data_IF_374969134932
#
_entry.id   IF_374969134932
#
_cell.length_a   1.000
_cell.length_b   1.000
_cell.length_c   1.000
_cell.angle_alpha   90.00
_cell.angle_beta   90.00
_cell.angle_gamma   90.00
#
_symmetry.space_group_name_H-M   'P 1'
#
loop_
_entity.id
_entity.type
_entity.pdbx_description
1 polymer ?
#
# COMPACT_ATOMS: atom_id res chain seq x y z
N UNK A 1 10.42 -1.96 2.19
CA UNK A 1 10.39 -3.47 1.30
C UNK A 1 10.95 -3.26 -0.14
N UNK A 2 12.33 -3.45 -0.25
CA UNK A 2 12.54 -3.14 -1.82
C UNK A 2 12.57 -4.75 -1.95
N UNK A 3 11.97 -4.35 -3.49
CA UNK A 3 11.76 -5.91 -4.79
C UNK A 3 13.00 -6.51 -4.71
N UNK A 4 12.78 -7.46 -4.18
CA UNK A 4 14.41 -8.07 -4.63
C UNK A 4 15.15 -8.42 -6.21
N UNK A 5 15.98 -7.65 -6.56
CA UNK A 5 16.56 -7.02 -7.55
C UNK A 5 16.80 -7.98 -8.55
N UNK A 6 17.07 -9.57 -7.98
CA UNK A 6 17.20 -11.05 -8.96
C UNK A 6 16.11 -11.15 -9.60
N UNK A 7 14.45 -11.16 -9.00
CA UNK A 7 13.84 -11.52 -10.32
C UNK A 7 13.12 -10.54 -10.99
N UNK A 8 13.50 -9.27 -10.66
CA UNK A 8 13.15 -8.10 -11.73
C UNK A 8 14.38 -8.29 -12.81
N UNK A 9 15.39 -8.41 -12.70
CA UNK A 9 16.38 -8.91 -13.68
C UNK A 9 16.72 -10.13 -14.31
N UNK A 10 15.75 -11.52 -14.13
CA UNK A 10 14.91 -12.55 -14.77
C UNK A 10 14.39 -12.16 -15.57
N UNK A 11 13.04 -11.27 -15.15
CA UNK A 11 12.40 -11.01 -16.11
C UNK A 11 12.33 -10.12 -17.27
N UNK A 12 13.81 -9.47 -17.04
CA UNK A 12 13.80 -8.30 -18.02
C UNK A 12 14.57 -9.38 -19.02
N UNK A 13 15.70 -10.06 -18.63
CA UNK A 13 16.35 -11.32 -19.41
C UNK A 13 15.42 -12.13 -19.86
N UNK A 14 14.15 -12.66 -19.73
CA UNK A 14 13.35 -13.52 -20.20
C UNK A 14 12.13 -12.22 -21.50
N UNK A 15 11.85 -11.20 -20.86
CA UNK A 15 11.60 -10.06 -22.48
C UNK A 15 12.38 -10.19 -23.14
N UNK A 16 13.77 -10.12 -22.73
CA UNK A 16 14.94 -8.96 -23.92
C UNK A 16 15.57 -10.58 -24.84
N UNK A 17 15.24 -11.86 -24.21
CA UNK A 17 15.22 -12.57 -25.16
C UNK A 17 14.29 -13.40 -26.26
N UNK A 18 13.24 -13.17 -25.66
CA UNK A 18 11.70 -13.11 -26.72
C UNK A 18 11.97 -11.75 -27.49
N UNK A 19 12.37 -11.04 -26.89
CA UNK A 19 12.55 -9.81 -28.43
C UNK A 19 13.32 -10.43 -29.28
N UNK A 20 14.55 -10.72 -28.97
CA UNK A 20 15.42 -11.19 -29.76
C UNK A 20 14.71 -12.34 -30.73
N UNK A 21 14.27 -13.35 -30.03
CA UNK A 21 14.12 -14.29 -31.13
C UNK A 21 12.43 -13.89 -31.96
N UNK A 22 11.87 -13.17 -32.09
CA UNK A 22 10.66 -12.62 -31.99
C UNK A 22 10.89 -11.94 -33.74
N UNK A 23 12.15 -11.04 -33.34
CA UNK A 23 12.81 -10.39 -34.77
C UNK A 23 13.20 -11.44 -35.31
N UNK A 24 13.56 -12.81 -35.40
CA UNK A 24 13.65 -13.87 -36.69
C UNK A 24 12.68 -14.60 -37.00
N UNK A 25 11.72 -14.59 -36.33
CA UNK A 25 10.24 -15.40 -36.34
C UNK A 25 9.05 -14.45 -37.39
N UNK A 26 9.36 -12.82 -36.77
CA UNK A 26 8.18 -12.51 -37.75
C UNK A 26 8.55 -11.37 -38.79
N UNK A 27 10.23 -11.42 -38.62
CA UNK A 27 10.62 -10.24 -39.54
C UNK A 27 10.71 -8.76 -39.71
N UNK A 28 10.79 -8.98 -38.19
CA UNK A 28 10.47 -7.20 -38.08
C UNK A 28 12.02 -6.53 -38.39
N UNK A 29 11.70 -5.02 -39.20
CA UNK A 29 13.86 -4.66 -39.32
C UNK A 29 14.18 -3.93 -38.29
N UNK A 30 13.58 -3.72 -37.34
CA UNK A 30 14.03 -2.66 -36.28
C UNK A 30 14.97 -3.68 -35.30
N UNK A 31 15.14 -4.39 -34.75
CA UNK A 31 15.70 -5.40 -34.24
C UNK A 31 15.44 -5.62 -33.02
N UNK A 32 16.34 -5.64 -32.12
CA UNK A 32 16.01 -5.70 -30.54
C UNK A 32 15.37 -4.65 -30.09
N UNK A 33 14.64 -3.63 -30.78
CA UNK A 33 14.34 -2.51 -29.73
C UNK A 33 13.22 -2.69 -30.06
N UNK A 34 12.66 -2.05 -28.47
CA UNK A 34 11.07 -2.58 -28.08
C UNK A 34 10.15 -1.52 -28.66
N UNK A 35 8.87 -2.02 -29.26
CA UNK A 35 7.96 -1.21 -29.49
C UNK A 35 6.53 -1.53 -29.17
N UNK A 36 5.56 -0.60 -29.30
CA UNK A 36 4.08 -1.56 -28.59
C UNK A 36 3.46 -2.21 -29.15
N UNK A 37 3.90 -2.55 -30.67
CA UNK A 37 3.32 -3.84 -31.26
C UNK A 37 3.95 -5.35 -30.69
N UNK A 38 5.52 -5.05 -30.42
CA UNK A 38 6.28 -6.20 -29.97
C UNK A 38 5.84 -6.89 -28.87
N UNK A 39 5.65 -5.77 -27.56
CA UNK A 39 5.12 -5.57 -26.38
C UNK A 39 3.81 -6.06 -26.07
N UNK A 40 3.02 -6.26 -27.14
CA UNK A 40 1.74 -6.48 -26.62
C UNK A 40 1.38 -8.03 -27.69
N UNK A 41 2.13 -8.07 -29.01
CA UNK A 41 2.27 -9.65 -29.73
C UNK A 41 2.79 -10.77 -27.97
N UNK A 42 4.44 -9.87 -27.60
CA UNK A 42 4.84 -10.47 -26.51
C UNK A 42 3.67 -11.22 -25.20
N UNK A 43 3.03 -9.70 -24.89
CA UNK A 43 1.79 -10.34 -24.18
C UNK A 43 1.04 -11.14 -24.01
N UNK A 44 0.56 -10.96 -25.02
CA UNK A 44 -1.00 -12.15 -26.17
C UNK A 44 -0.18 -13.47 -26.22
N UNK A 45 0.71 -13.48 -26.99
CA UNK A 45 1.39 -15.30 -27.07
C UNK A 45 2.16 -15.82 -25.75
N UNK A 46 2.64 -14.85 -25.62
CA UNK A 46 4.08 -15.33 -24.29
C UNK A 46 3.51 -15.46 -22.43
N UNK A 47 3.01 -14.45 -22.41
CA UNK A 47 2.42 -14.35 -20.73
C UNK A 47 1.13 -14.48 -20.47
N UNK A 48 0.35 -13.90 -21.18
CA UNK A 48 -1.20 -13.35 -20.87
C UNK A 48 -1.85 -15.03 -20.68
N UNK A 49 -1.21 -16.11 -21.77
CA UNK A 49 -1.78 -17.38 -21.85
C UNK A 49 -1.43 -18.75 -21.75
N UNK A 50 0.11 -18.09 -20.70
CA UNK A 50 0.53 -19.45 -20.63
C UNK A 50 0.29 -20.15 -18.99
N UNK A 51 0.45 -21.18 -19.07
CA UNK A 51 0.20 -21.60 -17.17
C UNK A 51 1.11 -21.41 -16.28
N UNK A 52 0.64 -21.81 -15.49
CA UNK A 52 1.45 -21.28 -13.83
C UNK A 52 2.86 -22.59 -14.06
N UNK A 53 3.71 -22.79 -14.07
CA UNK A 53 5.25 -23.53 -13.69
C UNK A 53 4.89 -24.15 -12.08
N UNK A 54 3.74 -23.67 -11.36
CA UNK A 54 3.68 -23.80 -10.14
C UNK A 54 2.16 -23.59 -9.73
N UNK A 55 1.56 -24.46 -9.29
CA UNK A 55 0.22 -24.44 -8.59
C UNK A 55 0.16 -22.92 -7.53
N UNK A 56 -0.81 -22.21 -8.07
CA UNK A 56 -0.99 -20.82 -6.91
C UNK A 56 -1.16 -21.26 -6.01
N UNK A 57 -1.14 -21.23 -4.38
CA UNK A 57 -1.72 -21.24 -3.50
C UNK A 57 -3.40 -20.88 -3.04
N UNK A 58 -3.56 -20.09 -3.72
CA UNK A 58 -4.66 -18.98 -4.43
C UNK A 58 -5.58 -19.99 -5.24
N UNK A 59 -5.05 -20.60 -5.71
CA UNK A 59 -5.89 -21.67 -7.09
C UNK A 59 -6.58 -22.59 -6.11
N UNK A 60 -8.15 -22.59 -6.56
CA UNK A 60 -8.84 -23.58 -5.84
C UNK A 60 -8.32 -24.57 -6.22
N UNK A 61 -8.63 -25.56 -5.76
CA UNK A 61 -8.16 -27.27 -5.39
C UNK A 61 -8.46 -27.66 -6.64
N UNK A 62 -9.71 -27.64 -6.93
CA UNK A 62 -10.55 -28.08 -8.53
C UNK A 62 -9.94 -27.92 -9.91
N UNK A 63 -9.12 -26.47 -9.78
CA UNK A 63 -8.71 -25.85 -10.84
C UNK A 63 -7.48 -26.97 -11.64
N UNK A 64 -7.52 -26.87 -12.56
CA UNK A 64 -6.31 -27.88 -13.29
C UNK A 64 -5.32 -26.86 -13.76
N UNK A 65 -3.82 -27.29 -12.82
CA UNK A 65 -2.97 -25.97 -12.96
C UNK A 65 -2.42 -25.58 -14.75
N UNK A 66 -2.74 -26.75 -15.96
CA UNK A 66 -2.68 -25.96 -16.71
C UNK A 66 -3.50 -24.86 -17.23
N UNK A 67 -4.66 -24.85 -16.42
CA UNK A 67 -5.98 -23.81 -16.66
C UNK A 67 -5.65 -22.59 -16.28
N UNK A 68 -4.62 -22.80 -14.81
CA UNK A 68 -4.01 -21.43 -14.33
C UNK A 68 -3.32 -20.56 -15.21
N UNK A 69 -3.73 -19.70 -15.45
CA UNK A 69 -3.50 -18.06 -16.15
C UNK A 69 -2.56 -17.04 -15.13
N UNK A 70 -1.90 -16.44 -15.99
CA UNK A 70 -1.20 -15.21 -15.07
C UNK A 70 -2.18 -13.95 -14.53
N UNK A 71 -3.04 -13.80 -13.82
CA UNK A 71 -2.92 -12.79 -12.85
C UNK A 71 -2.96 -11.31 -13.76
N UNK A 72 -3.53 -9.94 -14.12
CA UNK A 72 -3.57 -9.08 -14.79
C UNK A 72 -2.23 -8.21 -14.21
N UNK A 73 -2.04 -8.34 -12.74
CA UNK A 73 -1.20 -7.81 -11.44
C UNK A 73 0.26 -7.89 -12.38
N UNK A 74 0.74 -9.93 -12.72
CA UNK A 74 1.82 -10.21 -12.61
C UNK A 74 1.79 -9.89 -14.47
N UNK A 75 0.95 -10.06 -15.24
CA UNK A 75 1.50 -9.11 -16.57
C UNK A 75 1.59 -7.58 -16.69
N UNK A 76 1.40 -7.04 -15.65
CA UNK A 76 1.58 -5.25 -15.51
C UNK A 76 3.31 -5.51 -15.33
N UNK A 77 3.70 -6.49 -14.59
CA UNK A 77 5.03 -6.61 -13.98
C UNK A 77 6.05 -6.53 -15.22
N UNK A 78 5.40 -7.43 -16.19
CA UNK A 78 6.31 -7.43 -17.44
C UNK A 78 6.22 -6.21 -17.94
N UNK A 79 5.13 -5.78 -18.76
CA UNK A 79 4.74 -4.26 -19.06
C UNK A 79 6.01 -3.57 -18.38
N UNK A 80 6.10 -3.55 -17.03
CA UNK A 80 6.72 -2.26 -16.47
C UNK A 80 8.34 -2.57 -17.03
N UNK A 81 8.77 -4.14 -16.67
CA UNK A 81 10.19 -4.66 -16.92
C UNK A 81 10.35 -4.81 -18.12
N UNK A 82 9.49 -4.35 -19.33
CA UNK A 82 9.95 -3.79 -20.91
C UNK A 82 10.24 -2.39 -21.10
N UNK A 83 8.78 -1.51 -20.50
CA UNK A 83 8.87 -0.42 -20.51
C UNK A 83 10.08 0.29 -19.86
N UNK A 84 10.81 -0.47 -18.52
CA UNK A 84 11.90 0.04 -18.21
C UNK A 84 13.19 -0.10 -19.14
N UNK A 85 13.31 -1.31 -20.05
CA UNK A 85 14.40 -1.98 -21.22
C UNK A 85 14.09 -0.65 -22.34
N UNK A 86 13.04 -0.48 -22.66
CA UNK A 86 12.73 0.99 -23.72
C UNK A 86 13.31 2.23 -23.25
N UNK A 87 13.05 2.72 -21.81
CA UNK A 87 13.96 3.55 -21.29
C UNK A 87 15.06 3.68 -21.61
N UNK A 88 15.86 2.75 -20.83
CA UNK A 88 17.06 2.41 -21.58
C UNK A 88 17.61 2.35 -22.89
N UNK A 89 16.86 1.82 -24.09
CA UNK A 89 16.97 1.96 -25.36
C UNK A 89 17.08 3.52 -25.53
N UNK A 90 16.39 4.54 -25.30
CA UNK A 90 15.57 5.31 -25.80
C UNK A 90 17.21 6.47 -24.74
N UNK A 91 17.25 6.33 -24.07
CA UNK A 91 18.74 7.39 -23.08
C UNK A 91 20.09 6.81 -24.00
N UNK A 92 20.21 5.63 -24.76
CA UNK A 92 21.38 5.26 -25.16
C UNK A 92 21.39 5.85 -26.95
N UNK A 93 19.74 6.07 -27.14
CA UNK A 93 19.48 7.00 -28.28
C UNK A 93 19.25 5.49 -29.31
N UNK A 94 19.27 4.47 -28.89
CA UNK A 94 19.02 3.45 -29.72
C UNK A 94 17.81 2.70 -30.40
N UNK A 95 16.80 3.51 -29.85
CA UNK A 95 14.96 3.34 -30.19
C UNK A 95 14.85 5.03 -30.56
N UNK A 96 13.97 4.79 -31.87
CA UNK A 96 13.25 6.15 -32.05
C UNK A 96 11.84 6.20 -31.59
N UNK A 97 11.44 4.96 -31.56
CA UNK A 97 9.82 4.69 -31.73
C UNK A 97 9.39 5.60 -30.18
N UNK A 98 8.14 5.62 -30.26
CA UNK A 98 7.01 6.02 -29.41
C UNK A 98 6.89 4.88 -28.08
N UNK A 99 6.65 5.37 -26.92
CA UNK A 99 6.07 4.59 -25.85
C UNK A 99 6.04 3.21 -26.13
N UNK A 100 6.09 2.22 -25.40
CA UNK A 100 5.66 0.92 -25.64
C UNK A 100 4.48 0.55 -24.59
N UNK A 101 4.09 1.95 -23.87
CA UNK A 101 2.78 1.83 -23.00
C UNK A 101 1.77 2.96 -23.37
N UNK A 102 1.46 2.16 -24.82
CA UNK A 102 0.38 3.58 -25.10
C UNK A 102 -1.01 2.61 -25.03
N UNK A 103 -1.89 3.26 -26.17
CA UNK A 103 -3.24 2.38 -25.99
C UNK A 103 -3.27 0.88 -26.15
N UNK A 104 -2.82 0.65 -26.97
CA UNK A 104 -3.35 -0.95 -27.02
C UNK A 104 -2.47 -1.90 -25.86
N UNK A 105 -1.80 -1.84 -25.25
CA UNK A 105 -1.42 -2.10 -24.03
C UNK A 105 -1.76 -1.62 -23.25
N UNK A 106 -2.90 -0.48 -22.75
CA UNK A 106 -3.14 -0.38 -21.76
C UNK A 106 -4.59 -1.10 -22.12
N UNK A 107 -4.99 -1.06 -22.96
CA UNK A 107 -6.08 -1.34 -23.16
C UNK A 107 -6.56 -3.44 -23.08
N UNK A 108 -5.26 -3.62 -23.09
CA UNK A 108 -5.41 -4.81 -23.23
C UNK A 108 -4.85 -5.53 -21.69
N UNK A 109 -4.54 -4.38 -20.55
CA UNK A 109 -4.06 -4.79 -19.61
C UNK A 109 -5.68 -4.16 -18.85
N UNK A 110 -6.42 -3.38 -19.52
CA UNK A 110 -8.03 -3.45 -18.96
C UNK A 110 -8.82 -4.76 -18.87
N UNK A 111 -8.85 -5.29 -20.36
CA UNK A 111 -9.20 -6.63 -20.56
C UNK A 111 -9.03 -7.45 -19.82
N UNK A 112 -7.36 -7.84 -19.39
CA UNK A 112 -7.11 -8.92 -18.18
C UNK A 112 -7.83 -8.58 -17.05
N UNK A 113 -8.29 -7.21 -16.41
CA UNK A 113 -8.54 -7.02 -15.49
C UNK A 113 -9.52 -7.11 -15.29
N UNK A 114 -10.72 -6.92 -16.16
CA UNK A 114 -12.27 -7.49 -16.47
C UNK A 114 -12.26 -8.93 -16.69
N UNK A 115 -11.37 -9.71 -16.89
CA UNK A 115 -11.39 -11.24 -16.91
C UNK A 115 -11.03 -11.57 -15.75
N UNK A 116 -9.95 -10.71 -15.05
CA UNK A 116 -10.00 -11.73 -13.60
C UNK A 116 -11.05 -10.97 -12.49
N UNK A 117 -11.35 -10.43 -12.86
CA UNK A 117 -12.70 -9.72 -11.94
C UNK A 117 -14.09 -10.47 -12.08
N UNK A 118 -14.30 -10.55 -13.42
CA UNK A 118 -15.32 -11.78 -13.79
C UNK A 118 -15.12 -12.95 -13.51
N UNK A 119 -14.32 -13.83 -13.21
CA UNK A 119 -13.64 -15.04 -12.56
C UNK A 119 -13.88 -15.09 -10.94
N UNK A 120 -13.02 -13.61 -10.50
CA UNK A 120 -13.62 -13.73 -9.19
C UNK A 120 -14.52 -13.76 -8.45
N UNK A 121 -15.49 -13.17 -9.39
CA UNK A 121 -17.13 -12.79 -9.37
C UNK A 121 -17.70 -14.12 -9.24
N UNK A 122 -17.68 -14.74 -10.31
CA UNK A 122 -18.13 -16.35 -10.76
C UNK A 122 -18.06 -17.35 -9.47
N UNK A 123 -16.48 -17.57 -9.22
CA UNK A 123 -15.99 -17.75 -8.03
C UNK A 123 -16.17 -17.48 -6.43
N UNK A 124 -17.32 -16.49 -6.41
CA UNK A 124 -17.23 -16.18 -5.16
C UNK A 124 -16.63 -15.50 -4.01
N UNK A 125 -15.47 -14.91 -5.14
CA UNK A 125 -14.16 -15.11 -3.74
C UNK A 125 -14.34 -13.67 -2.87
N UNK A 126 -14.10 -14.12 -1.71
CA UNK A 126 -13.80 -13.05 -0.58
C UNK A 126 -13.05 -11.56 -1.00
N UNK A 127 -14.47 -10.94 -1.04
CA UNK A 127 -13.92 -9.21 -1.43
C UNK A 127 -13.53 -8.85 -0.36
N UNK A 128 -13.43 -9.43 1.64
CA UNK A 128 -12.75 -9.20 2.49
C UNK A 128 -11.02 -9.79 2.19
N UNK A 129 -10.69 -10.60 1.90
CA UNK A 129 -9.48 -11.30 0.92
C UNK A 129 -8.39 -10.46 0.85
N UNK A 130 -7.46 -10.51 1.22
CA UNK A 130 -6.32 -9.48 0.71
C UNK A 130 -6.69 -7.92 1.27
N UNK A 131 -7.34 -7.73 2.18
CA UNK A 131 -7.56 -6.38 2.76
C UNK A 131 -7.43 -6.59 4.23
N UNK A 132 -8.12 -5.22 4.87
CA UNK A 132 -7.81 -5.33 6.67
C UNK A 132 -8.13 -6.02 6.90
N UNK A 133 -8.25 -7.03 6.82
CA UNK A 133 -9.35 -8.48 7.69
C UNK A 133 -7.80 -9.37 6.89
N UNK A 134 -7.18 -9.29 6.40
CA UNK A 134 -5.83 -10.07 6.44
C UNK A 134 -5.04 -9.16 7.27
N UNK A 135 -4.83 -8.92 7.93
CA UNK A 135 -3.92 -8.18 8.58
C UNK A 135 -3.60 -8.78 10.11
N UNK A 136 -3.13 -8.52 10.99
CA UNK A 136 -2.86 -9.19 12.35
C UNK A 136 -4.27 -9.28 12.83
N UNK A 137 -4.26 -10.41 13.42
CA UNK A 137 -5.23 -10.68 14.70
C UNK A 137 -5.49 -9.92 15.76
N UNK A 138 -6.49 -9.73 16.54
CA UNK A 138 -6.50 -8.81 17.75
C UNK A 138 -5.27 -9.24 18.68
N UNK A 139 -5.16 -10.59 18.67
CA UNK A 139 -4.32 -11.02 20.20
C UNK A 139 -2.90 -11.06 19.49
N UNK A 140 -2.35 -10.68 18.23
CA UNK A 140 -1.06 -10.53 17.78
C UNK A 140 -0.73 -8.71 17.72
N UNK A 141 -1.84 -8.35 17.48
CA UNK A 141 -2.16 -6.79 17.79
C UNK A 141 -1.77 -6.31 19.43
N UNK A 142 -2.46 -6.96 20.34
CA UNK A 142 -2.38 -6.79 21.84
C UNK A 142 -0.41 -7.15 22.46
N UNK A 143 0.00 -8.36 21.20
CA UNK A 143 1.19 -8.84 21.78
C UNK A 143 1.88 -7.95 21.14
N UNK A 144 1.89 -7.19 20.17
CA UNK A 144 2.87 -6.09 19.80
C UNK A 144 2.37 -5.07 20.42
N UNK A 145 1.47 -4.44 21.09
CA UNK A 145 1.48 -3.22 21.90
C UNK A 145 2.09 -3.44 22.99
N UNK A 146 1.88 -4.59 23.60
CA UNK A 146 2.69 -5.38 25.08
C UNK A 146 3.95 -5.41 24.98
N UNK A 147 4.36 -5.31 23.52
CA UNK A 147 6.35 -5.69 23.66
C UNK A 147 6.69 -4.18 23.61
N UNK A 148 6.22 -3.28 23.03
CA UNK A 148 6.77 -1.79 22.99
C UNK A 148 6.04 -1.39 24.32
N UNK A 149 5.42 -1.57 25.45
CA UNK A 149 5.12 -1.06 26.73
C UNK A 149 6.60 -1.99 27.70
N UNK A 150 7.08 -3.16 27.08
CA UNK A 150 7.64 -4.10 28.17
C UNK A 150 9.10 -2.95 27.64
N UNK A 151 9.64 -2.75 26.55
CA UNK A 151 10.75 -2.58 26.07
C UNK A 151 11.18 -1.06 26.02
N UNK A 152 10.04 -0.21 26.85
CA UNK A 152 10.51 1.28 26.99
C UNK A 152 11.61 1.61 27.59
N UNK A 153 11.45 0.65 28.54
CA UNK A 153 12.98 1.25 29.57
C UNK A 153 14.26 1.43 28.77
N UNK A 154 14.47 0.76 27.49
CA UNK A 154 15.35 0.66 26.94
C UNK A 154 15.99 2.12 25.61
N UNK A 155 15.03 2.10 25.59
CA UNK A 155 14.49 3.71 24.39
C UNK A 155 13.11 4.22 24.43
N UNK A 156 13.19 4.62 25.64
CA UNK A 156 11.40 4.81 25.83
C UNK A 156 10.45 5.88 25.18
N UNK A 157 11.31 7.11 24.36
CA UNK A 157 10.94 7.72 23.39
C UNK A 157 10.77 7.12 22.08
N UNK A 158 11.34 5.98 21.89
CA UNK A 158 11.11 5.40 20.22
C UNK A 158 10.15 4.27 20.54
N UNK A 159 9.46 3.58 21.82
CA UNK A 159 9.14 2.46 21.86
C UNK A 159 7.46 3.49 22.07
N UNK A 160 7.59 4.33 22.41
CA UNK A 160 6.06 5.04 22.63
C UNK A 160 5.80 6.15 21.45
N UNK A 161 6.82 6.57 20.83
CA UNK A 161 6.27 6.73 19.48
C UNK A 161 5.72 5.76 18.37
N UNK A 162 6.63 4.22 18.48
CA UNK A 162 6.48 3.64 17.86
C UNK A 162 4.54 2.96 18.27
N UNK A 163 4.59 2.87 19.39
CA UNK A 163 3.00 2.71 19.53
C UNK A 163 2.36 3.32 19.45
N UNK A 164 2.19 4.86 19.58
CA UNK A 164 1.57 5.87 19.17
C UNK A 164 1.06 5.44 17.25
N UNK A 165 1.91 5.51 17.06
CA UNK A 165 2.18 5.29 15.15
C UNK A 165 1.32 4.14 14.68
N UNK A 166 1.08 3.08 15.55
CA UNK A 166 0.65 1.50 15.60
C UNK A 166 -1.07 1.73 15.95
N UNK A 167 -1.39 2.66 17.02
CA UNK A 167 -2.47 3.03 17.43
C UNK A 167 -3.15 3.79 16.57
N UNK A 168 -2.45 5.23 16.47
CA UNK A 168 -2.94 5.25 15.30
C UNK A 168 -3.67 5.20 13.61
N UNK A 169 -2.82 4.34 13.36
CA UNK A 169 -3.13 3.26 12.01
C UNK A 169 -3.87 2.71 12.65
N UNK A 170 -4.74 1.61 13.97
CA UNK A 170 -5.09 0.68 13.98
C UNK A 170 -6.79 1.26 13.75
N UNK A 171 -6.68 2.19 15.08
CA UNK A 171 -7.91 3.15 15.63
C UNK A 171 -8.61 4.15 14.32
N UNK A 172 -7.60 4.75 13.82
CA UNK A 172 -7.97 5.78 13.18
C UNK A 172 -8.26 5.49 11.61
N UNK A 173 -7.62 4.14 11.29
CA UNK A 173 -6.91 3.93 9.82
C UNK A 173 -6.66 4.54 8.91
N UNK A 174 -5.68 5.77 9.64
CA UNK A 174 -4.80 6.74 8.72
C UNK A 174 -4.01 5.83 8.31
N UNK A 175 -3.65 6.45 6.92
CA UNK A 175 -2.23 6.32 5.98
C UNK A 175 -1.05 6.76 6.71
N UNK A 176 0.09 6.10 6.58
CA UNK A 176 1.20 6.26 7.18
C UNK A 176 2.14 7.71 6.76
N UNK A 177 1.68 8.38 5.57
CA UNK A 177 1.22 9.39 5.18
C UNK A 177 1.35 10.50 6.07
N UNK A 178 -0.28 10.42 6.12
CA UNK A 178 -1.18 11.32 6.98
C UNK A 178 -0.37 11.25 8.56
N UNK A 179 -0.28 9.92 9.03
CA UNK A 179 0.45 9.86 10.67
C UNK A 179 1.54 11.13 11.12
N UNK A 180 2.39 10.34 10.24
CA UNK A 180 3.69 11.17 9.87
C UNK A 180 3.53 12.71 9.82
N UNK A 181 2.89 13.65 9.12
CA UNK A 181 2.41 14.91 9.05
C UNK A 181 1.78 15.20 9.81
N UNK A 182 1.11 14.67 11.03
CA UNK A 182 -0.13 14.38 11.94
C UNK A 182 0.73 16.05 12.80
N UNK A 183 0.16 17.15 13.29
CA UNK A 183 0.95 17.70 14.12
C UNK A 183 -0.11 17.70 15.41
N UNK A 184 0.42 18.14 16.74
CA UNK A 184 -0.76 18.71 17.85
C UNK A 184 -1.73 18.82 17.65
N UNK A 185 -1.37 20.29 16.79
CA UNK A 185 -2.70 20.93 16.42
C UNK A 185 -4.07 20.54 15.56
N UNK A 186 -3.38 19.01 15.07
CA UNK A 186 -4.73 18.26 14.37
C UNK A 186 -5.61 17.58 15.23
N UNK A 187 -4.94 17.29 16.68
CA UNK A 187 -5.80 16.84 17.47
C UNK A 187 -6.20 17.24 18.55
N UNK A 188 -7.45 17.19 18.77
CA UNK A 188 -8.02 17.61 19.84
C UNK A 188 -8.91 16.43 20.55
N UNK A 189 -9.90 16.93 21.87
CA UNK A 189 -10.83 15.71 22.81
C UNK A 189 -11.87 17.13 22.81
N UNK A 190 -12.83 16.57 22.71
CA UNK A 190 -14.49 17.12 22.89
C UNK A 190 -15.25 15.66 23.86
N UNK A 191 -16.58 16.27 24.62
CA UNK A 191 -16.98 15.92 25.51
C UNK A 191 -18.28 15.48 24.39
N UNK A 192 -18.31 14.02 24.28
CA UNK A 192 -19.90 13.29 23.79
C UNK A 192 -20.36 12.82 24.68
N UNK A 193 -21.60 13.80 24.65
CA UNK A 193 -22.42 13.61 25.71
C UNK A 193 -23.62 12.49 25.70
N UNK A 194 -24.21 11.58 26.14
CA UNK A 194 -24.56 10.54 26.44
C UNK A 194 -24.36 9.42 25.92
N UNK A 195 -23.36 8.81 25.35
CA UNK A 195 -22.40 8.19 24.65
C UNK A 195 -21.72 7.31 26.15
N UNK A 196 -22.88 6.95 27.08
CA UNK A 196 -22.32 5.85 27.41
C UNK A 196 -23.07 6.15 29.49
N UNK A 197 -22.32 5.14 30.25
CA UNK A 197 -22.36 5.71 31.88
C UNK A 197 -21.32 6.52 32.14
N UNK A 198 -20.18 6.90 31.51
CA UNK A 198 -19.10 7.56 32.03
C UNK A 198 -18.87 8.21 31.16
N UNK A 199 -18.27 9.90 31.19
CA UNK A 199 -17.83 10.94 30.50
C UNK A 199 -16.95 10.04 29.50
N UNK A 200 -17.45 10.32 27.75
CA UNK A 200 -16.90 9.96 26.28
C UNK A 200 -16.07 11.25 26.13
N UNK A 201 -14.73 11.16 26.00
CA UNK A 201 -13.84 11.72 25.73
C UNK A 201 -12.72 11.18 24.31
N UNK A 202 -13.29 10.83 23.38
CA UNK A 202 -12.66 10.71 22.05
C UNK A 202 -11.49 11.20 21.65
N UNK A 203 -10.71 10.48 20.92
CA UNK A 203 -9.57 11.50 20.38
C UNK A 203 -10.01 11.81 18.88
N UNK A 204 -9.85 12.83 18.42
CA UNK A 204 -10.29 13.57 17.28
C UNK A 204 -9.04 13.69 16.56
N UNK A 205 -8.52 13.07 15.47
CA UNK A 205 -7.52 13.85 14.48
C UNK A 205 -8.55 14.46 13.41
N UNK A 206 -7.94 16.04 12.71
CA UNK A 206 -8.17 16.39 11.11
C UNK A 206 -7.34 16.21 10.96
N UNK A 207 -7.54 16.28 9.61
CA UNK A 207 -6.32 17.07 8.51
C UNK A 207 -7.02 17.80 7.29
N UNK A 208 -6.11 18.44 6.84
CA UNK A 208 -6.86 18.95 5.42
C UNK A 208 -5.04 18.71 4.02
N UNK A 209 -4.56 17.85 4.33
CA UNK A 209 -3.58 17.54 3.68
C UNK A 209 -3.47 15.78 3.58
N UNK A 210 -3.60 15.26 2.65
CA UNK A 210 -3.18 14.00 1.92
C UNK A 210 -2.61 13.81 0.66
N UNK A 211 -2.55 12.86 0.58
CA UNK A 211 -2.01 12.27 -1.14
C UNK A 211 -3.24 12.20 -2.08
N UNK A 212 -4.09 12.01 -1.71
CA UNK A 212 -5.64 12.62 -2.33
C UNK A 212 -6.43 13.51 -2.01
N UNK A 213 -6.29 14.47 -1.04
CA UNK A 213 -6.57 15.46 -0.36
C UNK A 213 -5.56 16.71 -0.96
N UNK A 214 -5.04 17.20 -2.05
CA UNK A 214 -4.07 18.04 -2.74
C UNK A 214 -5.05 19.62 -2.41
N UNK A 215 -6.41 19.68 -2.30
CA UNK A 215 -6.96 21.01 -2.50
C UNK A 215 -7.75 21.31 -0.61
N UNK A 216 -7.15 20.56 0.40
CA UNK A 216 -6.93 21.66 1.68
C UNK A 216 -8.91 20.92 2.28
N UNK A 217 -9.35 19.98 1.12
CA UNK A 217 -10.55 19.65 2.25
C UNK A 217 -10.55 18.85 3.57
N UNK A 218 -11.05 19.50 4.73
CA UNK A 218 -11.45 18.52 5.90
C UNK A 218 -11.50 17.38 5.75
N UNK A 219 -10.89 16.64 6.73
CA UNK A 219 -11.19 14.78 6.67
C UNK A 219 -11.11 14.70 8.26
N UNK A 220 -11.42 14.22 8.78
CA UNK A 220 -11.75 13.74 10.25
C UNK A 220 -11.96 12.47 10.69
N UNK A 221 -10.86 11.93 11.55
CA UNK A 221 -11.20 10.38 12.33
C UNK A 221 -11.19 10.37 13.52
N UNK A 222 -11.80 9.64 14.34
CA UNK A 222 -12.10 9.83 15.56
C UNK A 222 -12.17 8.01 16.10
N UNK A 223 -11.25 8.54 17.23
CA UNK A 223 -11.15 7.13 17.92
C UNK A 223 -11.48 7.35 19.90
N UNK A 224 -12.66 5.92 20.15
CA UNK A 224 -12.64 6.09 21.50
C UNK A 224 -11.97 5.88 22.67
N UNK A 225 -11.48 5.50 23.50
CA UNK A 225 -10.59 4.96 24.41
C UNK A 225 -11.27 3.47 24.20
N UNK A 226 -10.19 2.82 24.69
CA UNK A 226 -10.20 1.35 24.77
C UNK A 226 -10.16 1.14 26.24
N UNK A 227 -11.28 0.06 26.26
CA UNK A 227 -11.47 -0.52 27.74
C UNK A 227 -10.26 -1.35 28.39
N UNK A 228 -9.02 -1.80 27.55
CA UNK A 228 -7.59 -2.44 27.71
C UNK A 228 -6.61 -1.35 27.30
N UNK A 229 -6.46 -0.99 28.89
CA UNK A 229 -5.15 0.56 28.92
C UNK A 229 -4.20 0.54 27.82
N UNK A 230 -3.73 -0.54 27.73
CA UNK A 230 -2.63 -0.99 27.30
C UNK A 230 -2.60 -0.59 25.72
N UNK A 231 -3.86 -0.66 25.15
CA UNK A 231 -4.18 -0.74 23.66
C UNK A 231 -5.11 0.19 23.40
N UNK A 232 -5.06 0.97 24.60
CA UNK A 232 -5.87 2.65 24.06
C UNK A 232 -4.58 3.66 24.05
N UNK A 233 -5.83 4.36 22.81
CA UNK A 233 -5.33 5.31 21.71
C UNK A 233 -4.57 6.28 22.76
N UNK A 234 -5.63 6.66 23.43
CA UNK A 234 -4.95 8.53 24.46
C UNK A 234 -4.41 7.88 25.54
N UNK A 235 -4.24 6.59 26.00
CA UNK A 235 -3.50 6.03 27.18
C UNK A 235 -1.90 6.11 26.26
N UNK A 236 -1.93 5.58 25.35
CA UNK A 236 -0.18 5.81 24.67
C UNK A 236 0.13 7.20 24.08
N UNK A 237 -0.58 7.75 23.78
CA UNK A 237 -0.27 9.41 23.01
C UNK A 237 -0.02 9.97 24.49
N UNK A 238 -0.65 9.97 25.18
CA UNK A 238 -0.50 10.69 26.91
C UNK A 238 1.10 10.30 27.37
N UNK A 239 1.20 9.06 27.18
CA UNK A 239 2.41 8.27 27.78
C UNK A 239 3.52 8.73 26.93
N UNK A 240 3.58 8.89 25.57
CA UNK A 240 4.53 9.42 24.73
C UNK A 240 4.33 10.82 25.16
N UNK A 241 3.89 11.49 24.98
CA UNK A 241 3.68 13.10 25.22
C UNK A 241 4.29 13.71 26.48
N UNK A 242 4.06 12.71 27.86
CA UNK A 242 4.59 12.49 29.08
C UNK A 242 6.21 12.63 28.98
N UNK A 243 6.42 11.38 28.54
CA UNK A 243 7.79 10.97 27.82
C UNK A 243 8.61 11.65 27.40
N UNK A 244 7.83 12.95 26.33
CA UNK A 244 8.66 13.64 25.32
C UNK A 244 9.17 15.20 25.97
N UNK A 245 7.77 15.35 26.98
CA UNK A 245 7.61 16.93 27.51
C UNK A 245 8.37 16.93 28.77
N UNK A 246 7.89 16.35 30.10
CA UNK A 246 7.93 16.41 31.46
C UNK A 246 9.35 15.16 31.57
N UNK A 247 9.29 14.09 31.02
CA UNK A 247 10.43 13.53 31.17
C UNK A 247 11.78 13.62 30.12
N UNK A 248 11.45 14.15 29.02
CA UNK A 248 11.89 14.65 27.95
C UNK A 248 12.75 16.04 28.64
N UNK A 249 13.87 15.89 27.42
CA UNK A 249 14.61 17.81 27.79
C UNK A 249 13.78 18.96 26.77
N UNK A 250 12.87 18.61 25.95
CA UNK A 250 12.23 18.92 25.37
C UNK A 250 11.24 20.42 26.20
N UNK A 251 10.95 21.45 25.68
CA UNK A 251 10.44 22.11 26.29
C UNK A 251 8.89 22.36 25.80
N UNK A 252 7.96 22.19 26.64
CA UNK A 252 6.66 22.40 25.96
C UNK A 252 6.51 23.52 25.04
N UNK A 253 5.90 23.38 23.89
CA UNK A 253 5.44 24.76 23.04
C UNK A 253 4.73 25.78 23.67
N UNK A 254 4.46 26.69 22.83
CA UNK A 254 3.55 27.66 23.45
C UNK A 254 1.97 27.43 22.51
N UNK A 255 1.50 26.45 22.66
CA UNK A 255 0.14 26.64 21.89
C UNK A 255 -0.91 28.07 21.71
N UNK A 256 -1.13 28.80 20.67
CA UNK A 256 -2.12 29.69 21.31
C UNK A 256 -3.78 29.19 21.39
N UNK A 257 -4.30 29.91 22.65
CA UNK A 257 -5.92 29.14 23.16
C UNK A 257 -6.37 29.12 21.56
N UNK A 258 -6.68 28.22 21.62
CA UNK A 258 -8.02 27.95 20.44
C UNK A 258 -9.26 28.80 20.98
N UNK A 259 -9.54 30.04 20.28
CA UNK A 259 -10.89 30.94 20.92
C UNK A 259 -11.89 30.19 20.67
N UNK A 260 -12.08 29.50 21.36
CA UNK A 260 -13.38 29.04 21.70
C UNK A 260 -14.79 30.30 22.25
N UNK A 261 -15.52 30.78 20.69
CA UNK A 261 -16.23 31.33 20.55
C UNK A 261 -17.45 30.72 20.85
N UNK A 262 -17.51 30.59 22.38
CA UNK A 262 -19.15 30.34 22.10
C UNK A 262 -20.01 31.30 22.45
N UNK A 263 -20.98 30.98 21.27
CA UNK A 263 -22.54 31.65 20.53
C UNK A 263 -23.16 30.54 21.12
#
# INVERSE_FOLDING_TARGET
MARTPSRQKAKVKAGAKVNLDKDYRFGYCDGATVTEEKLLLFLVEEVAGRPLKVKSRKAASDTPQDETRLAWRSVRTYVTAITDLYRTQKALGMNTHSSPHEDNVREYLKSLQRRDAQRDKENYADKGGDTLLDGYLEAEFERVCHELWAHSGTSTECHFRTLVDLLFGHYLLTRGGDRRAAEISDLFTFEFAGEGSTRCMPLIFTTRAGKQNQHGRLETAGAYRNRNPLICILGGLSFYLLCRWDLGRERVSRFQPAVFVVE
#
